data_IF_573063255734
#
_entry.id   IF_573063255734
#
_cell.length_a   1.000
_cell.length_b   1.000
_cell.length_c   1.000
_cell.angle_alpha   90.00
_cell.angle_beta   90.00
_cell.angle_gamma   90.00
#
_symmetry.space_group_name_H-M   'P 1'
#
loop_
_entity.id
_entity.type
_entity.pdbx_description
1 polymer ?
#
# COMPACT_ATOMS: atom_id res chain seq x y z
N UNK A 1 37.86 -50.45 -82.30
CA UNK A 1 37.50 -50.58 -80.67
C UNK A 1 38.22 -49.06 -80.42
N UNK A 2 39.52 -48.59 -81.39
CA UNK A 2 40.05 -47.46 -80.43
C UNK A 2 39.40 -46.19 -80.28
N UNK A 3 38.70 -45.75 -81.29
CA UNK A 3 37.80 -44.30 -81.33
C UNK A 3 36.42 -44.77 -79.95
N UNK A 4 35.77 -46.09 -80.21
CA UNK A 4 34.44 -46.66 -78.96
C UNK A 4 35.13 -45.88 -77.97
N UNK A 5 36.14 -45.90 -77.56
CA UNK A 5 36.60 -46.12 -76.16
C UNK A 5 36.95 -44.42 -75.75
N UNK A 6 37.12 -43.67 -77.01
CA UNK A 6 37.35 -41.93 -76.87
C UNK A 6 35.88 -41.71 -76.45
N UNK A 7 34.99 -41.93 -77.19
CA UNK A 7 33.68 -41.55 -77.06
C UNK A 7 32.94 -41.95 -75.43
N UNK A 8 33.50 -42.93 -75.26
CA UNK A 8 32.89 -43.17 -73.62
C UNK A 8 33.96 -42.05 -72.50
N UNK A 9 34.58 -41.65 -72.64
CA UNK A 9 35.57 -40.91 -72.03
C UNK A 9 34.63 -39.42 -72.17
N UNK A 10 34.30 -39.06 -73.25
CA UNK A 10 34.01 -37.86 -73.47
C UNK A 10 32.53 -37.72 -73.12
N UNK A 11 32.22 -38.74 -72.78
CA UNK A 11 30.63 -39.02 -72.04
C UNK A 11 30.64 -38.71 -70.64
N UNK A 12 31.53 -39.26 -70.27
CA UNK A 12 32.30 -39.32 -68.58
C UNK A 12 32.14 -37.78 -68.09
N UNK A 13 32.73 -36.87 -68.88
CA UNK A 13 33.24 -35.49 -69.05
C UNK A 13 31.88 -34.67 -68.98
N UNK A 14 30.66 -34.71 -69.55
CA UNK A 14 29.39 -34.35 -69.64
C UNK A 14 28.72 -34.68 -68.22
N UNK A 15 28.67 -35.68 -67.77
CA UNK A 15 28.38 -36.62 -66.87
C UNK A 15 28.59 -35.33 -64.96
N UNK A 16 29.42 -34.61 -64.83
CA UNK A 16 29.31 -33.88 -64.23
C UNK A 16 28.61 -32.45 -63.81
N UNK A 17 27.24 -33.10 -63.63
CA UNK A 17 25.98 -32.14 -63.42
C UNK A 17 26.02 -32.02 -61.75
N UNK A 18 26.05 -30.53 -61.27
CA UNK A 18 24.97 -29.89 -60.96
C UNK A 18 25.33 -28.48 -60.46
N UNK A 19 24.96 -27.42 -60.79
CA UNK A 19 24.94 -26.29 -60.52
C UNK A 19 24.52 -25.92 -59.14
N UNK A 20 25.47 -26.11 -58.19
CA UNK A 20 25.37 -25.51 -56.65
C UNK A 20 25.74 -23.87 -57.03
N UNK A 21 24.42 -23.99 -57.63
CA UNK A 21 24.03 -22.47 -57.01
C UNK A 21 23.53 -22.28 -55.51
N UNK A 22 24.32 -22.39 -54.50
CA UNK A 22 24.14 -22.03 -53.23
C UNK A 22 23.19 -20.45 -53.28
N UNK A 23 22.00 -20.49 -53.93
CA UNK A 23 21.18 -19.91 -53.46
C UNK A 23 20.96 -19.17 -52.32
N UNK A 24 21.87 -18.41 -51.85
CA UNK A 24 21.78 -17.52 -50.91
C UNK A 24 20.99 -17.95 -49.74
N UNK A 25 21.67 -18.88 -48.96
CA UNK A 25 21.54 -18.83 -48.06
C UNK A 25 22.41 -18.34 -46.61
N UNK A 26 22.67 -17.17 -46.80
CA UNK A 26 22.57 -16.11 -45.88
C UNK A 26 21.59 -17.01 -44.77
N UNK A 27 21.63 -17.88 -44.04
CA UNK A 27 21.47 -18.22 -42.83
C UNK A 27 22.59 -16.60 -42.11
N UNK A 28 21.77 -15.51 -42.68
CA UNK A 28 22.01 -14.89 -41.21
C UNK A 28 21.55 -16.08 -39.78
N UNK A 29 22.51 -16.35 -39.45
CA UNK A 29 21.97 -16.72 -37.64
C UNK A 29 21.67 -15.16 -37.22
N UNK A 30 20.39 -15.10 -37.90
CA UNK A 30 19.75 -14.07 -36.89
C UNK A 30 19.02 -15.24 -35.71
N UNK A 31 20.14 -15.61 -34.94
CA UNK A 31 19.89 -15.71 -33.62
C UNK A 31 18.32 -15.58 -32.78
N UNK A 32 17.31 -16.68 -32.90
CA UNK A 32 16.48 -16.70 -32.56
C UNK A 32 16.17 -16.13 -31.36
N UNK A 33 16.39 -15.62 -30.75
CA UNK A 33 16.34 -14.30 -29.17
C UNK A 33 14.88 -13.78 -29.70
N UNK A 34 13.75 -14.31 -29.43
CA UNK A 34 12.37 -14.04 -29.47
C UNK A 34 12.51 -12.42 -28.92
N UNK A 35 12.00 -11.62 -29.87
CA UNK A 35 12.00 -10.35 -29.40
C UNK A 35 11.36 -10.13 -27.93
N UNK A 36 12.12 -10.25 -26.72
CA UNK A 36 11.75 -10.30 -25.44
C UNK A 36 11.89 -8.57 -25.34
N UNK A 37 10.42 -8.20 -24.74
CA UNK A 37 10.64 -6.90 -23.91
C UNK A 37 11.60 -6.73 -22.67
N UNK A 38 12.59 -6.00 -23.34
CA UNK A 38 13.73 -5.26 -22.02
C UNK A 38 12.71 -4.29 -21.44
N UNK A 39 11.92 -3.58 -21.57
CA UNK A 39 11.15 -2.67 -20.93
C UNK A 39 11.85 -3.26 -19.42
N UNK A 40 12.39 -2.07 -18.60
CA UNK A 40 11.88 -2.75 -17.40
C UNK A 40 10.40 -2.35 -16.33
N UNK A 41 9.95 -3.52 -16.55
CA UNK A 41 8.82 -3.65 -15.51
C UNK A 41 9.06 -3.81 -14.39
N UNK A 42 8.81 -2.46 -13.27
CA UNK A 42 9.34 -2.88 -11.86
C UNK A 42 8.34 -3.15 -11.25
N UNK A 43 8.83 -3.99 -10.12
CA UNK A 43 7.79 -4.47 -9.50
C UNK A 43 6.31 -3.72 -8.71
N UNK A 44 6.62 -2.18 -8.78
CA UNK A 44 5.73 -1.24 -8.83
C UNK A 44 4.94 -0.82 -9.61
N UNK A 45 5.25 -1.13 -10.99
CA UNK A 45 4.66 -0.60 -11.73
C UNK A 45 3.00 -1.02 -11.98
N UNK A 46 2.67 -0.47 -13.13
CA UNK A 46 0.84 -0.89 -13.50
C UNK A 46 0.91 -2.03 -13.81
N UNK A 47 0.18 -3.16 -13.16
CA UNK A 47 0.17 -4.90 -13.38
C UNK A 47 1.23 -5.53 -12.84
N UNK A 48 2.05 -4.97 -12.28
CA UNK A 48 3.14 -5.76 -11.27
C UNK A 48 2.49 -6.59 -10.04
N UNK A 49 0.82 -6.76 -10.08
CA UNK A 49 0.73 -7.74 -8.96
C UNK A 49 -0.80 -7.87 -9.63
N UNK A 50 -1.29 -9.25 -9.21
CA UNK A 50 -1.99 -9.58 -9.38
C UNK A 50 -3.56 -9.55 -9.10
N UNK A 51 -4.59 -9.65 -10.17
CA UNK A 51 -6.00 -8.84 -9.64
C UNK A 51 -6.39 -9.32 -7.89
N UNK A 52 -5.84 -10.80 -7.32
CA UNK A 52 -6.43 -11.00 -6.13
C UNK A 52 -5.56 -10.15 -5.02
N UNK A 53 -4.32 -10.06 -5.37
CA UNK A 53 -3.20 -9.50 -4.20
C UNK A 53 -4.23 -8.01 -4.50
N UNK A 54 -3.92 -7.09 -5.30
CA UNK A 54 -4.78 -5.94 -5.62
C UNK A 54 -6.31 -5.90 -4.82
N UNK A 55 -6.94 -6.78 -5.10
CA UNK A 55 -8.48 -6.65 -4.15
C UNK A 55 -8.06 -6.93 -2.19
N UNK A 56 -7.10 -7.97 -1.98
CA UNK A 56 -6.80 -8.21 -1.00
C UNK A 56 -6.35 -6.50 0.05
N UNK A 57 -5.41 -5.94 -0.71
CA UNK A 57 -4.86 -4.53 -0.20
C UNK A 57 -5.86 -3.84 0.17
N UNK A 58 -6.47 -3.80 -1.36
CA UNK A 58 -7.90 -2.84 -1.13
C UNK A 58 -8.71 -3.32 0.11
N UNK A 59 -9.15 -4.18 0.23
CA UNK A 59 -10.25 -4.93 1.70
C UNK A 59 -9.49 -4.43 2.67
N UNK A 60 -7.70 -4.86 2.83
CA UNK A 60 -6.89 -4.47 3.89
C UNK A 60 -6.91 -2.85 4.41
N UNK A 61 -6.38 -2.11 3.77
CA UNK A 61 -6.71 -0.68 3.44
C UNK A 61 -8.16 -0.56 4.40
N UNK A 62 -9.03 -0.24 3.53
CA UNK A 62 -10.08 0.00 3.98
C UNK A 62 -10.78 -0.55 5.80
N UNK A 63 -10.42 -1.46 5.85
CA UNK A 63 -10.33 -1.97 6.98
C UNK A 63 -9.74 -1.31 7.98
N UNK A 64 -8.21 -1.19 8.02
CA UNK A 64 -7.33 -0.22 8.85
C UNK A 64 -8.54 0.79 9.06
N UNK A 65 -8.62 1.99 8.11
CA UNK A 65 -8.97 3.57 8.24
C UNK A 65 -10.38 3.07 8.87
N UNK A 66 -11.21 2.05 8.65
CA UNK A 66 -12.37 2.24 9.62
C UNK A 66 -12.22 1.76 10.73
N UNK A 67 -10.82 0.92 11.24
CA UNK A 67 -10.39 0.92 12.52
C UNK A 67 -10.13 2.17 12.84
N UNK A 68 -9.18 2.96 12.79
CA UNK A 68 -9.00 4.34 12.93
C UNK A 68 -10.04 5.24 13.57
N UNK A 69 -11.46 5.34 12.67
CA UNK A 69 -12.57 6.01 13.10
C UNK A 69 -12.91 5.36 14.06
N UNK A 70 -12.94 4.10 14.08
CA UNK A 70 -13.29 3.37 15.63
C UNK A 70 -12.85 3.83 16.56
N UNK A 71 -11.42 4.24 16.52
CA UNK A 71 -10.50 4.39 17.36
C UNK A 71 -10.79 5.87 18.07
N UNK A 72 -11.30 6.70 17.05
CA UNK A 72 -11.28 7.87 17.24
C UNK A 72 -12.57 8.39 17.38
N UNK A 73 -13.64 7.76 17.23
CA UNK A 73 -15.13 8.11 17.60
C UNK A 73 -14.80 7.47 19.48
N UNK A 74 -14.35 6.84 19.48
CA UNK A 74 -14.11 5.58 21.76
C UNK A 74 -13.58 6.95 22.18
N UNK A 75 -12.38 7.54 21.53
CA UNK A 75 -11.62 8.67 22.31
C UNK A 75 -12.23 9.78 22.30
N UNK A 76 -13.33 10.47 21.63
CA UNK A 76 -14.26 11.26 21.94
C UNK A 76 -15.47 10.98 22.87
N UNK A 77 -15.91 9.92 22.80
CA UNK A 77 -16.75 9.54 23.41
C UNK A 77 -16.14 9.41 25.32
N UNK A 78 -15.01 8.54 25.62
CA UNK A 78 -14.28 8.72 26.40
C UNK A 78 -13.90 10.48 27.23
N UNK A 79 -12.94 11.22 26.42
CA UNK A 79 -13.45 12.48 26.53
C UNK A 79 -14.28 13.19 27.06
N UNK A 80 -15.31 12.95 26.32
CA UNK A 80 -17.13 14.08 26.41
C UNK A 80 -17.04 13.35 27.90
N UNK A 81 -16.91 12.15 28.24
CA UNK A 81 -17.49 10.80 29.29
C UNK A 81 -16.78 11.66 30.91
N UNK A 82 -14.95 11.98 30.46
CA UNK A 82 -14.47 12.19 31.42
C UNK A 82 -14.43 14.19 32.40
N UNK A 83 -15.03 14.69 30.70
CA UNK A 83 -15.40 16.20 30.86
C UNK A 83 -16.52 16.53 31.79
N UNK A 84 -17.39 15.35 31.60
CA UNK A 84 -19.06 15.28 32.36
C UNK A 84 -18.25 14.63 33.57
N UNK A 85 -17.75 14.19 34.02
CA UNK A 85 -17.22 13.92 35.56
C UNK A 85 -16.45 15.30 36.15
N UNK A 86 -15.33 15.29 35.35
CA UNK A 86 -14.79 16.75 36.37
C UNK A 86 -16.16 17.78 36.18
N UNK A 87 -17.28 18.39 35.35
CA UNK A 87 -17.85 19.29 35.94
C UNK A 87 -18.48 19.05 37.11
N UNK A 88 -18.99 17.53 37.05
CA UNK A 88 -19.56 17.23 38.22
C UNK A 88 -19.06 17.41 39.57
N UNK A 89 -17.31 16.78 39.35
CA UNK A 89 -16.77 17.02 40.47
C UNK A 89 -16.26 18.59 40.93
N UNK A 90 -16.85 19.08 40.18
CA UNK A 90 -16.43 20.70 40.40
C UNK A 90 -17.80 21.38 40.64
N UNK A 91 -18.84 21.14 40.08
CA UNK A 91 -19.72 21.30 41.30
C UNK A 91 -20.38 20.97 42.25
N UNK A 92 -19.67 19.70 42.88
CA UNK A 92 -19.81 18.90 44.17
C UNK A 92 -19.25 19.66 45.02
N UNK A 93 -17.86 19.93 44.65
CA UNK A 93 -16.87 20.85 45.69
C UNK A 93 -17.20 22.17 45.61
N UNK A 94 -18.06 23.42 44.64
CA UNK A 94 -18.47 24.58 44.86
C UNK A 94 -19.28 24.34 46.12
N UNK A 95 -20.60 23.23 45.96
CA UNK A 95 -21.46 23.11 47.00
C UNK A 95 -21.21 22.89 48.43
N UNK A 96 -20.02 21.98 48.60
CA UNK A 96 -19.80 21.68 50.12
C UNK A 96 -18.47 22.94 50.52
N UNK A 97 -18.34 23.40 49.85
CA UNK A 97 -17.42 25.05 49.99
C UNK A 97 -18.03 26.17 50.44
N UNK A 98 -19.01 26.04 49.66
CA UNK A 98 -20.45 27.57 50.45
C UNK A 98 -21.15 26.67 51.21
N UNK A 99 -21.28 25.57 51.18
CA UNK A 99 -22.14 25.05 52.49
C UNK A 99 -21.26 25.10 54.56
N UNK A 100 -19.61 24.87 53.79
CA UNK A 100 -18.61 25.14 54.79
C UNK A 100 -18.52 26.70 55.46
N UNK A 101 -18.36 27.47 54.11
CA UNK A 101 -18.33 29.10 53.85
C UNK A 101 -20.20 29.79 54.92
N UNK A 102 -20.92 28.82 55.10
CA UNK A 102 -22.35 29.80 55.40
C UNK A 102 -22.32 28.59 56.75
N UNK A 103 -22.16 27.86 57.36
CA UNK A 103 -21.82 26.78 58.86
C UNK A 103 -20.85 27.93 59.72
N UNK A 104 -19.56 28.00 58.80
CA UNK A 104 -18.74 29.39 59.44
C UNK A 104 -19.35 30.83 59.85
N UNK A 105 -20.39 31.28 59.22
CA UNK A 105 -21.02 32.63 59.54
C UNK A 105 -21.97 32.82 60.26
N UNK A 106 -22.36 31.24 60.77
CA UNK A 106 -23.68 31.26 61.67
C UNK A 106 -22.81 31.56 63.03
N UNK A 107 -21.69 30.68 63.13
CA UNK A 107 -20.49 30.44 64.35
C UNK A 107 -20.27 31.83 65.00
N UNK A 108 -20.14 32.88 64.52
CA UNK A 108 -19.55 34.13 65.58
C UNK A 108 -21.06 34.50 66.49
N UNK A 109 -20.16 34.57 67.92
CA UNK A 109 -20.84 35.42 69.20
C UNK A 109 -20.86 36.60 68.44
N UNK A 110 -22.51 37.12 68.38
CA UNK A 110 -22.75 38.76 68.93
C UNK A 110 -22.22 38.91 70.28
N UNK A 111 -21.18 39.71 70.12
CA UNK A 111 -20.74 40.62 71.27
C UNK A 111 -21.22 41.73 71.87
N UNK A 112 -21.51 42.42 72.83
CA UNK A 112 -22.80 43.02 72.93
C UNK A 112 -21.82 44.61 73.19
N UNK A 113 -22.97 45.45 72.40
CA UNK A 113 -22.90 47.21 72.62
C UNK A 113 -22.24 47.43 73.82
N UNK A 114 -21.74 48.50 73.95
CA UNK A 114 -21.60 48.65 75.28
C UNK A 114 -22.80 50.25 75.82
N UNK A 115 -23.26 49.96 76.52
CA UNK A 115 -24.16 50.83 77.67
C UNK A 115 -23.35 52.41 77.60
N UNK A 116 -23.71 53.24 77.34
CA UNK A 116 -23.24 55.00 78.24
C UNK A 116 -24.44 55.09 79.28
N UNK A 117 -24.06 55.21 80.59
CA UNK A 117 -24.46 56.04 81.15
C UNK A 117 -23.43 56.99 82.21
#
# INVERSE_FOLDING_TARGET
>A
MKSTSVILILLFLISCGKNADKQAFTAEENNSVAPYDTIAIDSFSQGAISVDIARKIKMSSLKYQDSLKQVKLKNEEEQLLKKAKEEKLAAENKVKTDLDKAKASSASPKTDLPINQ
#
